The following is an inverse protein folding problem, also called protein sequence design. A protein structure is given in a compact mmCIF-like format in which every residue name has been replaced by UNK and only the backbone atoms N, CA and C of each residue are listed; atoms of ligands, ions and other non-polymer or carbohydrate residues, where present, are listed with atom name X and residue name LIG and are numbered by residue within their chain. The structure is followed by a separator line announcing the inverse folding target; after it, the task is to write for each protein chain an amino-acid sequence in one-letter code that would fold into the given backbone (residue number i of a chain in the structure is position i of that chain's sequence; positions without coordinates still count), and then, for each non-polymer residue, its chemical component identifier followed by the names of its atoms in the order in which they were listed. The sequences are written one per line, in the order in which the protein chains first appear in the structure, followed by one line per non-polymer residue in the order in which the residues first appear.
data_IF_516361502340
#
_entry.id   IF_516361502340
#
_cell.length_a   1.000
_cell.length_b   1.000
_cell.length_c   1.000
_cell.angle_alpha   90.00
_cell.angle_beta   90.00
_cell.angle_gamma   90.00
#
_symmetry.space_group_name_H-M   'P 1'
#
loop_
_entity.id
_entity.type
_entity.pdbx_description
1 polymer ?
#
# COMPACT_ATOMS: atom_id res chain seq x y z
N UNK A 1 -22.16 8.18 0.96
CA UNK A 1 -21.24 7.71 2.00
C UNK A 1 -19.62 7.77 1.00
N UNK A 2 -18.83 8.99 1.22
CA UNK A 2 -17.81 9.04 0.39
C UNK A 2 -16.62 8.43 1.85
N UNK A 3 -15.63 7.69 1.15
CA UNK A 3 -14.41 7.42 2.18
C UNK A 3 -13.38 7.11 1.10
N UNK A 4 -11.92 7.32 1.67
CA UNK A 4 -11.32 7.63 1.27
C UNK A 4 -9.43 7.04 2.15
N UNK A 5 -8.98 6.27 1.24
CA UNK A 5 -8.54 5.16 1.67
C UNK A 5 -6.82 6.60 2.13
N UNK A 6 -6.41 6.61 3.74
CA UNK A 6 -5.80 7.49 4.37
C UNK A 6 -4.58 7.37 4.64
N UNK A 7 -4.75 6.08 5.44
CA UNK A 7 -3.17 5.09 5.87
C UNK A 7 -3.60 3.60 5.21
N UNK A 8 -2.20 2.94 4.91
CA UNK A 8 -1.84 2.11 5.65
C UNK A 8 -1.50 1.75 6.77
N UNK A 9 -1.98 0.66 7.68
CA UNK A 9 -1.41 0.59 8.89
C UNK A 9 -0.23 -0.22 9.27
N UNK A 10 0.96 -0.45 9.63
CA UNK A 10 1.99 -1.11 8.97
C UNK A 10 2.18 -2.22 10.47
N UNK A 11 2.58 -3.37 10.66
CA UNK A 11 2.79 -4.00 11.46
C UNK A 11 3.79 -3.53 11.85
N UNK A 12 4.47 -4.82 13.32
CA UNK A 12 5.93 -4.41 13.47
C UNK A 12 6.49 -2.95 14.23
N UNK A 13 6.91 -2.26 13.71
CA UNK A 13 7.77 -0.69 14.66
C UNK A 13 8.43 -0.57 13.67
N UNK A 14 8.89 1.24 13.70
CA UNK A 14 9.10 1.89 12.56
C UNK A 14 10.85 1.51 12.79
N UNK A 15 11.60 0.94 13.72
CA UNK A 15 12.83 1.08 13.83
C UNK A 15 13.35 -0.71 12.70
N UNK A 16 12.40 -1.39 12.80
CA UNK A 16 12.66 -2.27 11.71
C UNK A 16 12.40 -1.74 10.34
N UNK A 17 11.67 -0.72 9.91
CA UNK A 17 11.37 -0.01 8.30
C UNK A 17 12.46 0.56 7.85
N UNK A 18 13.10 1.42 9.35
CA UNK A 18 14.15 2.73 9.60
C UNK A 18 15.51 1.96 8.71
N UNK A 19 15.56 0.61 9.43
CA UNK A 19 16.93 -0.20 9.01
C UNK A 19 16.77 -0.42 7.55
N UNK A 20 15.90 -0.50 6.72
CA UNK A 20 15.49 -1.28 5.42
C UNK A 20 15.70 -0.23 4.53
N UNK A 21 15.02 1.02 4.74
CA UNK A 21 15.05 2.29 3.84
C UNK A 21 16.09 3.56 4.13
N UNK A 22 16.46 4.15 2.86
CA UNK A 22 17.22 5.69 3.10
C UNK A 22 16.75 6.53 4.29
N UNK A 23 17.36 7.46 4.56
CA UNK A 23 17.25 8.48 5.41
C UNK A 23 15.75 9.31 5.19
N UNK A 24 15.66 9.46 3.91
CA UNK A 24 14.83 10.20 3.04
C UNK A 24 13.28 9.70 3.36
N UNK A 25 13.09 8.20 3.59
CA UNK A 25 11.78 6.99 3.84
C UNK A 25 11.69 6.64 4.90
N UNK A 26 12.37 7.38 6.01
CA UNK A 26 12.74 7.12 7.52
C UNK A 26 10.91 7.29 7.91
N UNK A 27 10.40 6.90 8.86
CA UNK A 27 9.62 7.57 9.97
C UNK A 27 9.67 9.05 10.99
N UNK A 28 8.96 9.85 10.13
CA UNK A 28 8.71 10.82 11.39
C UNK A 28 7.70 10.53 12.32
N UNK A 29 7.88 10.59 13.87
CA UNK A 29 6.52 10.14 14.67
C UNK A 29 5.76 9.26 14.11
N UNK A 30 6.51 8.16 14.01
CA UNK A 30 5.68 6.87 13.87
C UNK A 30 4.82 6.86 12.50
N UNK A 31 4.95 7.72 11.92
CA UNK A 31 4.38 7.71 10.46
C UNK A 31 4.96 7.90 9.34
N UNK A 32 5.37 7.56 8.30
CA UNK A 32 5.61 8.36 6.81
C UNK A 32 4.77 8.97 5.98
N UNK A 33 4.73 10.04 5.91
CA UNK A 33 3.43 11.04 5.39
C UNK A 33 4.22 10.92 3.69
N UNK A 34 2.60 10.06 2.65
CA UNK A 34 3.05 9.94 1.40
C UNK A 34 1.85 10.23 0.86
N UNK A 35 1.82 11.21 -0.40
CA UNK A 35 0.49 11.38 -0.80
C UNK A 35 0.38 10.51 -2.27
N UNK A 36 -0.91 10.13 -2.47
CA UNK A 36 -2.50 10.29 -1.51
C UNK A 36 -2.70 9.76 0.06
N UNK A 37 -1.94 8.46 -0.12
CA UNK A 37 -2.18 7.43 1.07
C UNK A 37 -0.73 7.29 2.23
N UNK A 38 -1.56 7.59 3.10
CA UNK A 38 0.25 7.57 3.89
C UNK A 38 0.22 6.25 4.47
N UNK A 39 1.54 6.02 5.23
CA UNK A 39 1.84 4.50 6.04
C UNK A 39 1.92 4.97 7.66
N UNK A 40 1.37 4.18 8.65
CA UNK A 40 1.84 4.74 9.81
C UNK A 40 1.83 3.50 10.62
N UNK A 41 2.53 3.62 11.85
CA UNK A 41 2.30 2.93 12.77
C UNK A 41 1.60 3.06 13.98
N UNK A 42 0.67 1.85 15.15
CA UNK A 42 0.17 1.77 16.01
C UNK A 42 1.13 2.02 16.97
N UNK A 43 0.36 2.26 18.50
CA UNK A 43 0.78 1.59 19.52
C UNK A 43 -0.43 1.45 20.52
N UNK A 44 -0.43 0.04 20.89
CA UNK A 44 0.25 -0.89 20.61
C UNK A 44 0.10 -1.56 18.91
N UNK A 45 1.20 -2.04 18.10
CA UNK A 45 1.27 -2.57 17.26
C UNK A 45 0.47 -3.37 16.76
N UNK A 46 0.08 -3.92 15.50
CA UNK A 46 -0.77 -4.47 14.37
C UNK A 46 0.03 -5.84 14.14
N UNK A 47 -0.78 -6.93 14.37
CA UNK A 47 -0.34 -8.24 13.83
C UNK A 47 -0.17 -8.07 12.19
N UNK A 48 -0.84 -7.44 11.68
CA UNK A 48 -0.77 -7.78 10.33
C UNK A 48 -1.30 -6.53 9.62
N UNK A 49 -0.43 -6.51 8.26
CA UNK A 49 -1.11 -5.10 7.36
C UNK A 49 -2.66 -4.90 7.29
N UNK A 50 -3.29 -3.18 8.09
CA UNK A 50 -4.19 -2.63 7.55
C UNK A 50 -4.29 -2.05 6.94
N UNK A 51 -5.57 -1.23 6.66
CA UNK A 51 -5.79 -0.14 6.21
C UNK A 51 -6.78 0.73 7.31
N UNK A 52 -6.66 2.38 6.84
CA UNK A 52 -7.58 3.16 7.43
C UNK A 52 -8.26 4.11 6.39
N UNK A 53 -9.20 4.30 6.72
CA UNK A 53 -10.42 5.09 5.63
C UNK A 53 -10.55 6.28 6.34
N UNK A 54 -10.60 7.56 5.85
CA UNK A 54 -11.21 8.97 6.09
C UNK A 54 -12.93 8.87 5.65
N UNK A 55 -13.54 9.12 6.63
CA UNK A 55 -15.22 9.11 6.15
C UNK A 55 -15.52 10.40 7.24
N UNK A 56 -16.64 11.24 6.52
CA UNK A 56 -17.51 11.94 7.32
C UNK A 56 -18.91 11.54 8.17
N UNK A 57 -18.78 10.35 7.55
CA UNK A 57 -20.28 9.73 8.49
C UNK A 57 -20.01 8.83 9.49
N UNK A 58 -20.57 8.94 10.38
CA UNK A 58 -20.50 8.36 11.65
C UNK A 58 -20.57 6.93 11.95
N UNK A 59 -20.15 6.12 12.04
CA UNK A 59 -19.75 4.98 12.74
C UNK A 59 -19.99 3.91 12.11
N UNK A 60 -19.48 2.32 12.21
CA UNK A 60 -19.47 1.30 12.39
C UNK A 60 -18.30 0.46 12.63
N UNK A 61 -18.17 -0.99 12.80
CA UNK A 61 -17.45 -1.82 12.06
C UNK A 61 -16.86 -2.43 10.81
N UNK A 62 -16.88 -1.62 9.95
CA UNK A 62 -16.79 -2.06 8.33
C UNK A 62 -15.90 -3.20 7.96
N UNK A 63 -16.39 -3.58 7.29
CA UNK A 63 -15.70 -4.39 6.45
C UNK A 63 -15.74 -4.96 5.19
N UNK A 64 -14.58 -5.34 4.36
CA UNK A 64 -14.38 -5.54 3.03
C UNK A 64 -13.88 -6.91 2.86
N UNK A 65 -15.22 -7.73 2.46
CA UNK A 65 -15.08 -9.08 2.04
C UNK A 65 -14.10 -9.64 3.04
N UNK A 66 -14.54 -9.53 4.09
CA UNK A 66 -13.92 -10.38 5.72
C UNK A 66 -12.34 -9.68 6.41
N UNK A 67 -11.99 -8.35 5.27
CA UNK A 67 -10.76 -7.66 5.94
C UNK A 67 -11.69 -6.52 6.51
N UNK A 68 -11.19 -6.13 8.01
CA UNK A 68 -12.24 -4.92 8.87
C UNK A 68 -11.17 -3.72 8.69
N UNK A 69 -11.91 -2.89 8.07
CA UNK A 69 -11.54 -1.68 7.59
C UNK A 69 -11.85 -0.33 8.93
N UNK A 70 -10.93 0.40 9.15
CA UNK A 70 -10.76 0.73 10.00
C UNK A 70 -11.32 2.54 9.37
N UNK A 71 -12.21 3.49 9.93
CA UNK A 71 -12.76 4.61 9.68
C UNK A 71 -12.44 5.20 11.09
N UNK A 72 -11.37 6.75 10.50
CA UNK A 72 -11.32 7.59 11.00
C UNK A 72 -12.22 8.98 10.22
N UNK A 73 -12.70 10.09 11.56
CA UNK A 73 -12.89 11.31 10.93
C UNK A 73 -11.67 12.09 9.97
N UNK A 74 -12.22 12.74 8.97
CA UNK A 74 -11.20 13.42 8.59
C UNK A 74 -10.43 14.61 9.27
N UNK A 75 -9.42 14.75 9.30
CA UNK A 75 -8.73 15.57 10.15
C UNK A 75 -8.35 16.78 9.37
N UNK A 76 -8.86 17.93 10.18
CA UNK A 76 -9.10 19.09 9.35
C UNK A 76 -7.09 19.26 9.15
N UNK A 77 -6.43 19.28 7.86
CA UNK A 77 -5.22 19.27 7.56
C UNK A 77 -4.36 20.13 8.33
N UNK A 78 -3.64 19.92 9.34
CA UNK A 78 -2.92 20.76 10.01
C UNK A 78 -1.82 19.95 10.27
N UNK A 79 -1.62 20.20 8.56
CA UNK A 79 -0.05 19.99 8.18
C UNK A 79 0.88 21.03 8.61
N UNK A 80 2.05 20.79 9.91
CA UNK A 80 2.69 21.55 10.19
C UNK A 80 3.78 22.13 9.40
N UNK A 81 3.62 23.19 9.32
CA UNK A 81 4.59 23.96 8.33
C UNK A 81 6.09 23.32 8.09
N UNK A 82 6.52 22.66 7.35
CA UNK A 82 8.14 22.21 7.33
C UNK A 82 7.67 20.54 6.97
N UNK A 83 6.17 19.73 7.20
CA UNK A 83 6.42 18.87 6.67
C UNK A 83 6.32 18.21 5.31
N UNK A 84 7.32 17.92 4.85
CA UNK A 84 7.42 18.04 3.68
C UNK A 84 7.30 16.23 3.10
N UNK A 85 6.03 15.83 2.20
CA UNK A 85 5.80 14.32 1.86
C UNK A 85 7.30 13.72 1.38
N UNK A 86 7.68 12.79 1.55
CA UNK A 86 8.75 11.66 1.74
C UNK A 86 8.97 11.96 0.17
N UNK A 87 9.87 13.26 -0.29
CA UNK A 87 10.67 13.53 -1.22
C UNK A 87 10.79 12.55 -2.64
N UNK A 88 9.12 12.65 -3.18
CA UNK A 88 8.82 11.96 -4.36
C UNK A 88 8.61 10.41 -4.04
N UNK A 89 8.34 10.08 -3.08
CA UNK A 89 8.12 8.40 -3.12
C UNK A 89 6.57 8.87 -2.40
N UNK A 90 5.30 7.29 -3.41
CA UNK A 90 3.83 7.29 -3.30
C UNK A 90 4.08 5.72 -3.39
N UNK A 91 2.52 5.38 -2.50
CA UNK A 91 2.01 4.22 -3.17
C UNK A 91 1.93 3.86 -4.14
N UNK A 92 2.32 3.07 -4.80
CA UNK A 92 2.02 2.91 -6.61
C UNK A 92 0.74 1.75 -6.52
N UNK A 93 0.66 0.53 -5.74
CA UNK A 93 -0.32 0.14 -5.14
C UNK A 93 -0.58 -0.95 -3.76
N UNK A 94 -1.59 -1.36 -3.29
CA UNK A 94 -1.59 -2.08 -2.38
C UNK A 94 -2.07 -3.44 -3.18
N UNK A 95 -2.15 -4.50 -2.12
CA UNK A 95 -1.58 -6.29 -3.15
C UNK A 95 -3.37 -6.83 -2.06
N UNK A 96 -4.16 -7.26 -2.61
CA UNK A 96 -5.18 -7.50 -1.71
C UNK A 96 -5.36 -9.30 -2.12
N UNK A 97 -4.70 -10.11 -1.56
CA UNK A 97 -5.07 -11.62 -1.94
C UNK A 97 -6.68 -12.30 -1.89
N UNK A 98 -7.13 -12.90 -2.58
CA UNK A 98 -8.52 -13.18 -2.51
C UNK A 98 -8.97 -15.07 -3.33
N UNK A 99 -9.66 -15.45 -2.84
CA UNK A 99 -10.12 -16.68 -3.89
C UNK A 99 -11.00 -16.22 -4.95
N UNK A 100 -11.75 -15.05 -5.01
CA UNK A 100 -12.83 -14.70 -5.94
C UNK A 100 -12.73 -13.07 -5.86
N UNK A 101 -12.02 -12.98 -7.20
CA UNK A 101 -11.97 -11.16 -7.71
C UNK A 101 -13.08 -10.57 -8.21
N UNK A 102 -14.48 -11.62 -8.28
CA UNK A 102 -15.94 -10.63 -8.32
C UNK A 102 -16.47 -10.19 -6.90
N UNK A 103 -16.33 -11.30 -5.91
CA UNK A 103 -16.46 -10.96 -4.52
C UNK A 103 -16.00 -9.91 -4.10
N UNK A 104 -14.95 -9.48 -4.00
CA UNK A 104 -14.14 -8.96 -3.12
C UNK A 104 -14.02 -7.68 -4.23
N UNK A 105 -14.07 -7.54 -5.14
CA UNK A 105 -14.14 -6.52 -6.14
C UNK A 105 -15.66 -5.47 -5.53
N UNK A 106 -16.93 -6.47 -5.90
CA UNK A 106 -18.11 -6.16 -5.36
C UNK A 106 -18.05 -5.07 -3.74
N UNK A 107 -17.17 -5.64 -2.95
CA UNK A 107 -17.42 -5.39 -1.81
C UNK A 107 -16.05 -4.25 -2.03
N UNK A 108 -15.03 -4.39 -2.48
CA UNK A 108 -14.21 -3.12 -2.65
C UNK A 108 -15.35 -1.76 -3.34
N UNK A 109 -16.03 -1.89 -4.51
CA UNK A 109 -17.18 -1.33 -4.81
C UNK A 109 -17.94 -0.61 -4.27
N UNK A 110 -18.65 -1.25 -3.44
CA UNK A 110 -19.95 -1.18 -2.08
C UNK A 110 -19.38 -0.34 -1.32
N UNK A 111 -17.80 -0.53 -0.88
CA UNK A 111 -16.83 0.37 0.30
C UNK A 111 -16.80 1.66 -0.65
N UNK A 112 -16.31 1.68 -1.45
CA UNK A 112 -15.38 3.10 -2.10
C UNK A 112 -16.29 3.65 -2.70
N UNK A 113 -17.47 3.49 -3.58
CA UNK A 113 -17.92 3.51 -4.82
C UNK A 113 -16.86 3.15 -6.18
N UNK A 114 -15.84 3.04 -6.44
CA UNK A 114 -15.00 2.71 -7.35
C UNK A 114 -15.29 1.42 -7.61
N UNK A 115 -15.65 0.98 -8.91
CA UNK A 115 -15.88 0.02 -9.48
C UNK A 115 -14.32 -0.89 -9.98
N UNK A 116 -14.38 -1.95 -10.38
CA UNK A 116 -13.53 -2.96 -10.79
C UNK A 116 -13.12 -2.19 -12.44
N UNK A 117 -11.96 -1.45 -12.73
CA UNK A 117 -10.98 -0.79 -14.06
C UNK A 117 -10.84 -1.59 -15.06
N UNK A 118 -10.14 -2.73 -14.45
CA UNK A 118 -9.15 -3.88 -15.08
C UNK A 118 -9.56 -5.07 -15.08
N UNK A 119 -9.53 -6.31 -15.65
CA UNK A 119 -8.70 -7.53 -15.39
C UNK A 119 -7.49 -8.01 -16.24
N UNK A 120 -6.63 -8.24 -15.38
CA UNK A 120 -5.08 -9.64 -16.24
C UNK A 120 -5.85 -10.50 -15.90
N UNK A 121 -5.52 -11.54 -17.10
CA UNK A 121 -5.87 -13.19 -16.85
C UNK A 121 -4.80 -13.44 -17.87
N UNK A 122 -3.71 -14.12 -17.21
CA UNK A 122 -2.60 -14.76 -17.93
C UNK A 122 -2.78 -16.43 -18.01
N UNK A 123 -3.54 -16.89 -17.73
CA UNK A 123 -4.05 -18.41 -16.84
C UNK A 123 -3.71 -18.84 -15.93
N UNK A 124 -2.44 -18.13 -15.62
CA UNK A 124 -1.35 -19.01 -14.64
C UNK A 124 -1.93 -17.69 -13.21
N UNK A 125 -2.22 -16.18 -13.65
CA UNK A 125 -2.60 -15.55 -12.46
C UNK A 125 -3.50 -14.73 -13.12
N UNK A 126 -4.83 -14.77 -12.35
CA UNK A 126 -5.96 -13.56 -12.28
C UNK A 126 -5.83 -12.26 -11.21
N UNK A 127 -5.70 -11.12 -12.21
CA UNK A 127 -5.86 -9.83 -11.40
C UNK A 127 -6.89 -8.76 -11.65
N UNK A 128 -7.36 -8.79 -10.59
CA UNK A 128 -8.03 -7.01 -10.43
C UNK A 128 -7.53 -6.33 -10.17
N UNK A 129 -7.89 -5.28 -11.03
CA UNK A 129 -7.40 -3.52 -10.48
C UNK A 129 -8.59 -2.57 -10.26
N UNK A 130 -8.69 -1.85 -9.21
CA UNK A 130 -9.27 -0.76 -8.87
C UNK A 130 -8.63 0.68 -9.02
N UNK A 131 -8.80 1.56 -8.71
CA UNK A 131 -8.32 3.13 -8.51
C UNK A 131 -9.01 3.67 -7.41
N UNK A 132 -8.55 3.71 -5.95
CA UNK A 132 -9.43 4.05 -5.25
C UNK A 132 -9.46 5.66 -5.44
N UNK A 133 -10.05 6.36 -5.47
CA UNK A 133 -10.55 7.96 -5.84
C UNK A 133 -9.92 8.70 -7.15
N UNK A 134 -10.43 9.73 -7.35
CA UNK A 134 -9.04 10.32 -8.37
C UNK A 134 -7.79 10.44 -7.90
N UNK A 135 -6.84 9.93 -9.23
CA UNK A 135 -5.83 9.69 -9.39
C UNK A 135 -4.97 9.27 -7.64
N UNK A 136 -5.78 8.44 -7.36
CA UNK A 136 -5.63 7.82 -5.97
C UNK A 136 -4.49 6.40 -6.36
N UNK A 137 -4.54 5.52 -5.04
CA UNK A 137 -3.62 4.28 -4.61
C UNK A 137 -4.37 3.37 -5.54
N UNK A 138 -3.33 2.48 -7.01
CA UNK A 138 -4.28 1.61 -7.48
C UNK A 138 -4.54 0.37 -6.22
N UNK A 139 -5.38 -0.44 -5.66
CA UNK A 139 -5.93 -1.67 -5.18
C UNK A 139 -5.66 -2.86 -6.51
N UNK A 140 -4.95 -3.84 -6.45
CA UNK A 140 -4.73 -4.82 -7.30
C UNK A 140 -5.34 -5.80 -6.46
N UNK A 141 -6.14 -6.94 -6.72
CA UNK A 141 -6.90 -7.84 -6.26
C UNK A 141 -5.88 -8.64 -6.78
N UNK A 142 -5.30 -10.01 -6.19
CA UNK A 142 -4.85 -11.10 -7.05
C UNK A 142 -5.54 -12.31 -6.92
N UNK A 143 -5.79 -13.23 -7.61
CA UNK A 143 -6.72 -14.52 -7.32
C UNK A 143 -5.65 -15.44 -6.90
N UNK A 144 -6.49 -16.09 -5.83
CA UNK A 144 -5.78 -17.27 -4.94
C UNK A 144 -6.61 -18.58 -4.44
N UNK A 145 -6.47 -19.58 -5.26
CA UNK A 145 -8.07 -20.53 -5.17
C UNK A 145 -7.54 -21.45 -3.41
N UNK A 146 -8.71 -20.76 -2.80
CA UNK A 146 -8.61 -21.44 -1.58
C UNK A 146 -7.87 -20.07 -0.24
N UNK A 147 -7.74 -19.20 -1.01
CA UNK A 147 -6.97 -18.22 0.04
C UNK A 147 -8.11 -17.50 0.79
N UNK A 148 -8.09 -17.15 1.70
CA UNK A 148 -8.64 -15.49 2.42
C UNK A 148 -8.47 -14.59 2.11
N UNK A 149 -9.86 -13.83 2.17
CA UNK A 149 -9.26 -12.37 1.75
C UNK A 149 -8.71 -11.81 2.73
N UNK A 150 -7.06 -11.09 2.00
CA UNK A 150 -6.61 -10.76 3.36
C UNK A 150 -5.47 -9.11 2.61
N UNK A 151 -5.21 -8.58 2.87
CA UNK A 151 -3.98 -7.33 2.67
C UNK A 151 -2.77 -8.04 2.95
N UNK A 152 -2.51 -8.43 1.38
CA UNK A 152 -1.03 -9.05 1.64
C UNK A 152 0.13 -8.19 1.63
N UNK A 153 0.01 -6.92 1.00
CA UNK A 153 1.41 -6.38 0.95
C UNK A 153 0.99 -5.00 -0.19
N UNK A 154 2.11 -3.79 -0.45
CA UNK A 154 2.14 -2.71 -1.04
C UNK A 154 3.31 -2.21 -1.78
N UNK A 155 3.21 -1.64 -2.41
CA UNK A 155 4.42 -1.17 -3.35
C UNK A 155 4.50 0.12 -2.96
N UNK A 156 5.60 0.46 -3.42
CA UNK A 156 6.37 1.91 -3.09
C UNK A 156 7.12 2.40 -4.59
N UNK A 157 6.26 3.37 -5.37
CA UNK A 157 6.84 3.98 -6.03
C UNK A 157 8.38 4.91 -5.40
N UNK A 158 9.14 5.00 -6.09
CA UNK A 158 10.60 6.15 -5.34
C UNK A 158 11.32 6.87 -6.35
N UNK A 159 11.83 7.58 -6.03
CA UNK A 159 12.21 8.60 -7.14
C UNK A 159 14.16 8.23 -7.85
N UNK A 160 14.65 7.15 -7.44
CA UNK A 160 16.01 6.30 -7.37
C UNK A 160 15.69 5.28 -6.30
N UNK A 161 15.38 4.28 -7.07
CA UNK A 161 15.44 2.95 -7.32
C UNK A 161 16.85 2.17 -6.64
N UNK A 162 17.99 2.60 -7.38
CA UNK A 162 19.37 1.92 -7.05
C UNK A 162 19.37 2.39 -5.53
N UNK A 163 19.24 3.48 -5.90
CA UNK A 163 19.98 4.22 -4.19
C UNK A 163 18.81 3.50 -3.31
N UNK A 164 17.91 2.98 -3.12
CA UNK A 164 17.20 2.33 -2.21
C UNK A 164 17.87 1.16 -2.05
N UNK A 165 18.03 0.22 -3.11
CA UNK A 165 18.99 -1.15 -3.39
C UNK A 165 19.98 -0.90 -2.17
N UNK A 166 20.88 0.10 -2.88
CA UNK A 166 22.38 0.05 -2.45
C UNK A 166 22.26 0.38 -1.33
N UNK A 167 21.51 0.96 -0.59
CA UNK A 167 21.54 1.27 0.92
C UNK A 167 20.94 0.34 1.77
N UNK A 168 20.32 -0.41 1.64
CA UNK A 168 19.99 -1.44 2.20
C UNK A 168 20.28 -2.57 3.01
N UNK A 169 21.94 -2.85 2.42
CA UNK A 169 22.43 -3.56 3.24
C UNK A 169 22.28 -5.60 3.09
N UNK A 170 21.45 -5.68 1.74
CA UNK A 170 21.18 -6.93 1.51
C UNK A 170 19.15 -7.13 1.81
N UNK A 171 19.02 -6.43 2.43
CA UNK A 171 17.86 -6.79 2.85
C UNK A 171 16.47 -6.53 1.68
N UNK A 172 17.17 -6.10 0.44
CA UNK A 172 16.71 -5.48 -0.86
C UNK A 172 16.94 -6.56 -1.55
N UNK A 173 16.22 -6.96 -2.22
CA UNK A 173 16.75 -8.04 -3.55
C UNK A 173 17.14 -7.02 -4.61
N UNK A 174 18.24 -7.46 -5.61
CA UNK A 174 18.69 -6.91 -6.56
C UNK A 174 17.33 -5.98 -7.80
N UNK A 175 17.04 -4.72 -8.21
CA UNK A 175 16.07 -4.42 -9.08
C UNK A 175 16.24 -4.98 -10.06
N UNK A 176 14.86 -5.57 -10.71
CA UNK A 176 14.82 -6.10 -11.73
C UNK A 176 13.85 -5.47 -12.50
N UNK A 177 13.87 -5.71 -13.91
CA UNK A 177 12.75 -4.85 -15.19
C UNK A 177 11.18 -5.85 -14.17
N UNK A 178 10.47 -4.86 -14.13
CA UNK A 178 9.17 -4.64 -13.24
C UNK A 178 7.97 -4.98 -14.96
N UNK A 179 6.87 -5.93 -14.59
CA UNK A 179 5.90 -6.08 -15.44
C UNK A 179 5.43 -5.00 -16.44
N UNK A 180 5.53 -4.12 -15.64
CA UNK A 180 5.16 -3.14 -15.94
C UNK A 180 6.40 -2.62 -16.83
N UNK A 181 6.09 -2.19 -18.56
CA UNK A 181 7.72 -1.77 -19.54
C UNK A 181 7.76 -0.20 -19.21
N UNK A 182 9.33 -0.44 -19.24
CA UNK A 182 10.22 0.16 -18.80
C UNK A 182 10.46 0.59 -17.15
N UNK A 183 9.72 0.35 -16.42
CA UNK A 183 10.13 -0.16 -14.67
C UNK A 183 10.68 -0.33 -14.21
N UNK A 184 11.37 -0.38 -13.20
CA UNK A 184 12.06 -1.74 -12.21
C UNK A 184 11.42 -1.75 -10.75
N UNK A 185 11.66 -2.97 -10.25
CA UNK A 185 11.08 -3.29 -9.07
C UNK A 185 12.36 -4.12 -8.20
N UNK A 186 12.04 -4.11 -6.84
CA UNK A 186 12.85 -4.48 -6.18
C UNK A 186 12.26 -5.07 -5.05
N UNK A 187 12.24 -6.57 -4.45
CA UNK A 187 11.61 -6.51 -3.31
C UNK A 187 12.26 -6.64 -1.95
N UNK A 188 11.81 -6.21 -1.10
CA UNK A 188 12.16 -6.33 0.33
C UNK A 188 12.44 -7.71 0.84
N UNK A 189 13.74 -8.53 1.06
CA UNK A 189 13.70 -9.25 1.54
C UNK A 189 12.64 -10.16 2.97
N UNK A 190 11.72 -10.98 2.90
CA UNK A 190 11.77 -11.51 4.55
C UNK A 190 12.41 -11.54 5.97
N UNK A 191 13.87 -11.78 5.43
CA UNK A 191 14.72 -11.30 6.75
C UNK A 191 14.48 -10.19 7.12
N UNK A 192 14.47 -8.96 6.60
CA UNK A 192 13.40 -6.95 6.67
C UNK A 192 12.55 -7.67 7.93
N UNK A 193 12.24 -8.32 8.22
CA UNK A 193 11.19 -8.52 9.83
C UNK A 193 10.04 -7.55 9.68
N UNK A 194 9.61 -7.08 7.96
CA UNK A 194 8.76 -5.97 8.03
C UNK A 194 7.17 -6.25 8.26
N UNK A 195 6.93 -7.52 8.80
CA UNK A 195 5.66 -8.27 8.83
C UNK A 195 4.47 -8.42 7.74
N UNK A 196 5.07 -7.63 6.68
CA UNK A 196 4.12 -7.12 4.88
C UNK A 196 5.21 -7.68 3.98
N UNK A 197 4.63 -8.15 2.99
CA UNK A 197 5.42 -7.93 1.89
C UNK A 197 5.35 -6.17 1.31
N UNK A 198 6.70 -5.82 1.26
CA UNK A 198 6.68 -4.63 0.01
C UNK A 198 7.85 -4.57 -0.36
N UNK A 199 7.63 -4.05 -1.39
CA UNK A 199 8.34 -3.68 -3.07
C UNK A 199 8.86 -2.27 -3.15
N UNK A 200 9.63 -2.30 -3.62
CA UNK A 200 10.43 -0.37 -4.24
C UNK A 200 10.13 -0.85 -5.59
N UNK A 201 9.15 0.27 -6.45
CA UNK A 201 9.15 0.33 -7.97
C UNK A 201 9.87 1.82 -8.51
N UNK A 202 10.57 1.60 -9.43
CA UNK A 202 10.70 2.81 -10.30
C UNK A 202 9.67 3.61 -10.69
N UNK A 203 9.92 5.34 -10.72
CA UNK A 203 8.69 5.98 -11.32
C UNK A 203 7.97 5.06 -12.80
N UNK A 204 7.17 5.73 -13.47
CA UNK A 204 6.87 5.65 -14.72
C UNK A 204 8.09 6.63 -15.87
N UNK A 205 8.38 6.13 -16.71
CA UNK A 205 9.13 6.02 -17.77
C UNK A 205 8.45 8.34 -17.89
N UNK A 206 9.23 9.05 -18.14
CA UNK A 206 9.08 10.34 -18.57
C UNK A 206 8.48 9.81 -20.41
N UNK A 207 7.46 10.39 -20.73
CA UNK A 207 7.51 9.99 -22.08
C UNK A 207 8.24 10.76 -23.26
#
# INVERSE_FOLDING_TARGET
MTIRLSNLILPGSPSAWDAVVPELLRSLDGALRLAPTGLRWLDPPLERLSWEFESSDEGSDLDCDGVPVRVVEPEVDHTEPGSTPAHGASIDHVVVVTDSIERTSGAVEHLTGEGLRRIRDTGQVRQGFHRLGRGGTILELVERPGAPTSLWGFVLTVPDLDAVVANARGLIAPARDAVQPGRRIATVERAAGLGTAVAFMSPEPLD
#
